data_IF_563141494792
#
_entry.id   IF_563141494792
#
_cell.length_a   1.000
_cell.length_b   1.000
_cell.length_c   1.000
_cell.angle_alpha   90.00
_cell.angle_beta   90.00
_cell.angle_gamma   90.00
#
_symmetry.space_group_name_H-M   'P 1'
#
loop_
_entity.id
_entity.type
_entity.pdbx_description
1 polymer ?
#
# COMPACT_ATOMS: atom_id res chain seq x y z
N UNK A 1 30.08 15.94 -9.48
CA UNK A 1 28.28 15.14 -9.26
C UNK A 1 27.98 15.74 -7.90
N UNK A 2 28.54 15.89 -6.89
CA UNK A 2 27.90 16.12 -5.88
C UNK A 2 27.31 17.72 -5.93
N UNK A 3 28.24 18.72 -6.54
CA UNK A 3 27.74 19.91 -6.98
C UNK A 3 26.58 19.95 -7.53
N UNK A 4 26.03 19.13 -8.21
CA UNK A 4 25.09 19.22 -9.02
C UNK A 4 23.80 18.19 -8.55
N UNK A 5 24.00 16.94 -7.59
CA UNK A 5 23.26 16.45 -6.70
C UNK A 5 22.95 17.17 -5.40
N UNK A 6 23.38 17.57 -4.69
CA UNK A 6 23.29 17.93 -3.70
C UNK A 6 22.72 17.46 -2.85
N UNK A 7 21.82 17.72 -2.03
CA UNK A 7 21.28 16.49 -0.96
C UNK A 7 21.29 15.12 -1.21
N UNK A 8 20.62 15.31 -2.52
CA UNK A 8 20.46 13.83 -3.18
C UNK A 8 21.96 13.06 -3.45
N UNK A 9 22.83 13.45 -3.28
CA UNK A 9 24.27 12.82 -3.12
C UNK A 9 24.30 12.08 -2.38
N UNK A 10 24.06 10.87 -2.87
CA UNK A 10 24.17 9.65 -1.52
C UNK A 10 25.61 9.39 -1.55
N UNK A 11 26.72 9.43 -2.20
CA UNK A 11 28.30 8.81 -2.14
C UNK A 11 28.76 8.47 -3.93
N UNK A 12 29.41 7.97 -3.81
CA UNK A 12 29.85 6.77 -5.20
C UNK A 12 30.98 5.69 -4.08
N UNK A 13 30.74 4.89 -5.36
CA UNK A 13 31.83 3.86 -5.09
C UNK A 13 33.07 3.68 -6.58
N UNK A 14 34.49 3.80 -5.77
CA UNK A 14 35.54 4.01 -6.72
C UNK A 14 35.96 2.18 -7.10
N UNK A 15 35.57 2.48 -8.91
CA UNK A 15 36.33 0.82 -8.84
C UNK A 15 37.70 0.80 -10.23
N UNK A 16 38.22 0.17 -10.52
CA UNK A 16 38.94 -0.12 -11.52
C UNK A 16 38.78 -0.67 -12.46
N UNK A 17 38.19 -0.67 -13.54
CA UNK A 17 37.86 -1.37 -14.80
C UNK A 17 38.77 -2.15 -15.35
N UNK A 18 40.03 -1.47 -15.61
CA UNK A 18 41.18 -1.61 -15.73
C UNK A 18 41.78 -3.06 -15.16
N UNK A 19 41.86 -3.23 -13.92
CA UNK A 19 42.35 -4.07 -12.97
C UNK A 19 41.39 -5.80 -13.41
N UNK A 20 39.89 -5.25 -13.24
CA UNK A 20 39.01 -6.40 -13.15
C UNK A 20 39.05 -6.71 -14.80
N UNK A 21 39.97 -5.77 -15.97
CA UNK A 21 39.54 -6.62 -17.41
C UNK A 21 40.88 -7.70 -17.73
N UNK A 22 41.66 -6.89 -16.95
CA UNK A 22 43.12 -7.60 -16.51
C UNK A 22 43.05 -9.45 -15.93
N UNK A 23 42.38 -9.62 -14.66
CA UNK A 23 42.65 -10.38 -13.97
C UNK A 23 41.13 -11.23 -14.74
N UNK A 24 40.13 -10.78 -15.34
CA UNK A 24 39.01 -11.86 -16.02
C UNK A 24 39.27 -11.87 -17.42
N UNK A 25 39.90 -11.32 -18.36
CA UNK A 25 40.15 -11.56 -19.45
C UNK A 25 41.18 -13.07 -20.11
N UNK A 26 40.14 -13.78 -21.05
CA UNK A 26 41.09 -15.45 -20.83
C UNK A 26 41.50 -15.51 -21.96
N UNK A 27 41.26 -15.24 -23.22
CA UNK A 27 41.84 -15.10 -24.61
C UNK A 27 41.86 -13.50 -25.04
N UNK A 28 43.07 -12.95 -24.57
CA UNK A 28 44.12 -11.65 -25.56
C UNK A 28 44.99 -12.20 -25.91
N UNK A 29 44.92 -12.24 -27.73
CA UNK A 29 45.48 -12.34 -28.64
C UNK A 29 47.17 -11.78 -28.36
N UNK A 30 47.73 -12.80 -28.10
CA UNK A 30 49.66 -12.95 -28.02
C UNK A 30 50.09 -11.89 -28.57
N UNK A 31 50.97 -10.68 -28.37
CA UNK A 31 51.93 -10.04 -28.96
C UNK A 31 51.25 -8.25 -29.06
N UNK A 32 49.56 -8.18 -28.91
CA UNK A 32 48.74 -7.28 -28.63
C UNK A 32 49.47 -6.29 -27.17
N UNK A 33 48.96 -4.98 -27.45
CA UNK A 33 49.50 -4.42 -26.33
C UNK A 33 48.80 -4.73 -24.30
N UNK A 34 47.69 -5.36 -25.53
CA UNK A 34 46.70 -5.73 -23.99
C UNK A 34 47.14 -7.47 -23.58
N UNK A 35 47.64 -7.90 -24.24
CA UNK A 35 48.30 -9.14 -23.78
C UNK A 35 49.78 -8.73 -23.03
N UNK A 36 50.32 -8.02 -23.54
CA UNK A 36 52.10 -7.38 -22.92
C UNK A 36 51.39 -6.87 -21.65
N UNK A 37 50.58 -5.85 -21.10
CA UNK A 37 50.11 -5.11 -19.87
C UNK A 37 49.56 -5.91 -19.12
N UNK A 38 48.34 -6.99 -19.73
CA UNK A 38 47.58 -8.06 -18.65
C UNK A 38 49.55 -8.85 -17.60
N UNK A 39 49.92 -9.06 -18.99
CA UNK A 39 51.49 -10.03 -18.40
C UNK A 39 52.47 -9.29 -17.36
N UNK A 40 52.42 -7.71 -17.36
CA UNK A 40 53.30 -7.10 -16.89
C UNK A 40 52.28 -6.97 -14.85
N UNK A 41 51.14 -6.58 -15.22
CA UNK A 41 50.10 -6.53 -14.06
C UNK A 41 50.33 -7.75 -13.10
N UNK A 42 50.60 -9.15 -14.33
CA UNK A 42 50.26 -10.55 -13.45
C UNK A 42 51.42 -10.90 -12.72
N UNK A 43 52.95 -10.14 -13.19
CA UNK A 43 54.63 -10.54 -12.75
C UNK A 43 54.25 -9.51 -11.16
N UNK A 44 53.41 -8.56 -11.24
CA UNK A 44 53.70 -7.41 -9.77
C UNK A 44 52.51 -8.16 -8.68
N UNK A 45 50.85 -8.68 -9.64
CA UNK A 45 50.59 -9.16 -8.30
C UNK A 45 49.37 -10.34 -8.83
N UNK A 46 49.38 -11.24 -7.84
CA UNK A 46 48.88 -12.60 -8.32
C UNK A 46 47.35 -12.35 -8.91
N UNK A 47 46.67 -13.24 -9.80
CA UNK A 47 45.82 -12.83 -10.53
C UNK A 47 44.63 -12.97 -9.36
N UNK A 48 45.07 -13.56 -8.47
CA UNK A 48 43.45 -14.06 -7.52
C UNK A 48 42.91 -12.42 -6.78
N UNK A 49 44.82 -11.83 -6.10
CA UNK A 49 44.74 -11.01 -5.68
C UNK A 49 44.01 -9.58 -5.98
N UNK A 50 44.78 -9.62 -7.69
CA UNK A 50 43.97 -8.30 -8.89
C UNK A 50 42.27 -8.48 -8.89
N UNK A 51 41.74 -9.92 -9.05
CA UNK A 51 40.38 -9.72 -9.10
C UNK A 51 39.15 -9.42 -8.05
N UNK A 52 39.86 -10.01 -6.97
CA UNK A 52 38.92 -9.66 -5.94
C UNK A 52 39.07 -8.41 -5.07
N UNK A 53 40.28 -8.17 -4.47
CA UNK A 53 40.77 -6.63 -3.95
C UNK A 53 40.92 -5.77 -4.38
N UNK A 54 41.33 -5.63 -4.98
CA UNK A 54 42.30 -4.13 -6.24
C UNK A 54 41.43 -3.41 -6.79
N UNK A 55 40.70 -4.63 -7.63
CA UNK A 55 39.41 -3.94 -8.59
C UNK A 55 38.27 -3.34 -8.06
N UNK A 56 38.14 -3.49 -6.55
CA UNK A 56 36.62 -2.99 -5.57
C UNK A 56 35.72 -3.10 -6.30
N UNK A 57 35.84 -4.61 -7.11
CA UNK A 57 33.97 -4.83 -7.41
C UNK A 57 33.58 -5.73 -6.49
N UNK A 58 34.16 -6.52 -5.62
CA UNK A 58 33.40 -7.12 -4.94
C UNK A 58 32.58 -6.21 -4.12
N UNK A 59 32.95 -5.74 -3.53
CA UNK A 59 32.65 -4.43 -2.55
C UNK A 59 31.35 -3.52 -3.02
N UNK A 60 31.56 -3.28 -4.47
CA UNK A 60 30.70 -3.02 -5.16
C UNK A 60 29.26 -4.08 -5.66
N UNK A 61 29.70 -5.09 -6.19
CA UNK A 61 28.62 -6.62 -6.02
C UNK A 61 28.05 -6.22 -4.65
N UNK A 62 28.73 -6.63 -3.68
CA UNK A 62 27.69 -6.39 -1.92
C UNK A 62 27.40 -5.05 -2.10
N UNK A 63 27.83 -4.40 -2.19
CA UNK A 63 26.81 -2.51 -2.26
C UNK A 63 25.54 -3.50 -2.80
N UNK A 64 25.55 -3.03 -4.56
CA UNK A 64 24.12 -3.33 -5.36
C UNK A 64 23.19 -4.02 -4.61
N UNK A 65 23.79 -5.53 -4.20
CA UNK A 65 23.15 -6.57 -3.65
C UNK A 65 22.34 -6.23 -2.12
N UNK A 66 23.31 -5.87 -1.66
CA UNK A 66 23.18 -5.95 -0.08
C UNK A 66 22.36 -4.63 0.74
N UNK A 67 22.97 -3.58 -0.13
CA UNK A 67 22.36 -2.01 0.35
C UNK A 67 21.84 -1.53 -0.65
N UNK A 68 21.83 -1.53 -1.66
CA UNK A 68 21.14 -0.39 -3.00
C UNK A 68 19.60 -1.46 -3.03
N UNK A 69 19.75 -3.00 -3.43
CA UNK A 69 18.43 -3.59 -3.99
C UNK A 69 17.61 -3.65 -2.56
N UNK A 70 18.12 -3.98 -1.46
CA UNK A 70 17.27 -3.83 -0.44
C UNK A 70 16.46 -2.92 0.10
N UNK A 71 17.52 -1.96 -0.52
CA UNK A 71 16.70 -0.51 -0.33
C UNK A 71 15.60 0.15 -0.65
N UNK A 72 15.89 -0.15 -2.28
CA UNK A 72 14.92 -0.47 -3.21
C UNK A 72 13.72 -1.04 -2.57
N UNK A 73 13.94 -2.45 -2.66
CA UNK A 73 12.52 -3.20 -2.53
C UNK A 73 11.84 -2.98 -1.07
N UNK A 74 12.45 -2.45 0.10
CA UNK A 74 11.96 -1.60 1.31
C UNK A 74 11.33 -0.03 0.58
N UNK A 75 11.84 0.39 0.16
CA UNK A 75 11.12 1.49 -0.61
C UNK A 75 9.58 1.41 -1.37
N UNK A 76 9.91 -0.15 -1.97
CA UNK A 76 8.36 -0.17 -2.86
C UNK A 76 7.67 -0.53 -2.10
N UNK A 77 7.99 -1.37 -1.29
CA UNK A 77 6.88 -2.29 0.25
C UNK A 77 5.93 -0.92 0.61
N UNK A 78 6.90 0.03 1.51
CA UNK A 78 6.21 1.58 1.87
C UNK A 78 5.77 2.00 1.42
N UNK A 79 5.81 2.15 -0.02
CA UNK A 79 5.11 3.28 -1.25
C UNK A 79 4.09 2.59 -1.69
N UNK A 80 4.05 1.20 -2.00
CA UNK A 80 2.34 0.69 -2.01
C UNK A 80 2.06 0.46 -0.40
N UNK A 81 1.89 0.12 0.43
CA UNK A 81 1.67 0.34 1.56
C UNK A 81 1.24 1.80 2.03
N UNK A 82 1.63 2.74 1.25
CA UNK A 82 1.08 4.56 1.61
C UNK A 82 -0.27 4.36 0.78
N UNK A 83 -0.01 3.71 -0.58
CA UNK A 83 -0.72 4.01 -1.27
C UNK A 83 -2.26 2.89 -1.02
N UNK A 84 -1.94 1.93 -0.51
CA UNK A 84 -3.01 1.15 0.32
C UNK A 84 -3.78 1.67 1.00
N UNK A 85 -3.20 2.49 2.26
CA UNK A 85 -3.48 3.14 3.26
C UNK A 85 -4.70 4.29 2.76
N UNK A 86 -3.97 5.18 1.65
CA UNK A 86 -4.99 6.31 0.87
C UNK A 86 -6.19 5.56 0.63
N UNK A 87 -6.44 4.70 -0.25
CA UNK A 87 -7.15 3.96 -0.40
C UNK A 87 -8.39 3.29 0.60
N UNK A 88 -7.78 2.65 1.96
CA UNK A 88 -8.49 2.11 3.11
C UNK A 88 -8.95 3.61 3.61
N UNK A 89 -8.48 4.82 3.80
CA UNK A 89 -8.77 6.20 4.09
C UNK A 89 -9.77 6.73 3.93
N UNK A 90 -9.85 6.78 2.42
CA UNK A 90 -10.98 7.29 1.52
C UNK A 90 -12.21 6.28 1.42
N UNK A 91 -12.22 5.01 1.95
CA UNK A 91 -13.15 3.67 1.52
C UNK A 91 -13.54 4.14 3.34
N UNK A 92 -13.10 4.48 3.97
CA UNK A 92 -13.71 4.42 5.43
C UNK A 92 -14.67 5.96 5.66
N UNK A 93 -14.03 7.00 4.76
CA UNK A 93 -14.60 8.08 5.24
C UNK A 93 -15.66 7.99 3.69
N UNK A 94 -16.20 6.95 2.93
CA UNK A 94 -16.97 7.10 2.10
C UNK A 94 -18.04 6.36 2.95
N UNK A 95 -17.61 5.18 3.42
CA UNK A 95 -18.58 4.68 4.60
C UNK A 95 -19.54 5.27 5.43
N UNK A 96 -18.45 6.22 6.50
CA UNK A 96 -19.08 7.36 7.70
C UNK A 96 -20.35 7.83 6.88
N UNK A 97 -19.87 8.72 6.07
CA UNK A 97 -20.74 9.69 4.70
C UNK A 97 -22.07 8.69 4.56
N UNK A 98 -21.36 7.91 4.27
CA UNK A 98 -23.09 6.87 4.22
C UNK A 98 -23.92 6.62 5.13
N UNK A 99 -23.32 5.96 5.99
CA UNK A 99 -24.05 6.24 7.20
C UNK A 99 -24.98 7.07 7.83
N UNK A 100 -24.27 8.18 7.91
CA UNK A 100 -24.27 9.42 8.66
C UNK A 100 -25.84 10.17 7.69
N UNK A 101 -25.69 10.17 6.01
CA UNK A 101 -26.73 10.60 5.01
C UNK A 101 -27.49 9.65 4.85
N UNK A 102 -27.66 8.41 4.82
CA UNK A 102 -28.77 7.66 4.14
C UNK A 102 -29.16 6.41 5.53
N UNK A 103 -28.18 5.72 6.05
CA UNK A 103 -28.67 4.82 7.25
C UNK A 103 -29.33 4.92 7.98
N UNK A 104 -28.49 5.88 8.83
CA UNK A 104 -29.36 7.19 10.22
C UNK A 104 -30.65 7.31 9.76
N UNK A 105 -30.83 8.36 8.59
CA UNK A 105 -32.36 9.05 8.67
C UNK A 105 -33.61 7.79 7.68
N UNK A 106 -32.67 6.85 7.15
CA UNK A 106 -33.83 5.50 7.21
C UNK A 106 -34.02 4.92 8.06
N UNK A 107 -33.29 4.77 9.25
CA UNK A 107 -33.72 3.71 10.32
C UNK A 107 -34.41 4.77 11.24
N UNK A 108 -34.28 6.23 11.34
CA UNK A 108 -35.64 6.86 11.94
C UNK A 108 -36.57 6.86 11.13
N UNK A 109 -37.10 7.41 10.10
CA UNK A 109 -37.87 6.91 9.33
C UNK A 109 -38.59 6.05 9.48
N UNK A 110 -38.18 4.83 9.41
CA UNK A 110 -38.85 3.03 9.54
C UNK A 110 -39.62 3.11 10.81
N UNK A 111 -38.66 3.87 12.25
CA UNK A 111 -39.25 3.88 13.37
C UNK A 111 -40.27 4.84 13.88
N UNK A 112 -40.59 6.04 13.13
CA UNK A 112 -41.24 6.73 13.24
C UNK A 112 -42.73 6.54 12.49
N UNK A 113 -41.91 5.57 11.33
CA UNK A 113 -43.50 4.94 10.65
C UNK A 113 -44.35 3.90 11.38
N UNK A 114 -43.40 3.11 11.97
CA UNK A 114 -43.83 1.93 12.45
C UNK A 114 -44.61 2.35 14.05
N UNK A 115 -44.14 3.40 14.72
CA UNK A 115 -44.79 4.24 15.74
C UNK A 115 -46.40 5.06 15.43
N UNK A 116 -46.29 5.49 14.13
CA UNK A 116 -47.37 6.01 13.39
C UNK A 116 -48.18 4.74 13.37
N UNK A 117 -47.98 3.55 12.85
CA UNK A 117 -49.09 2.67 12.74
C UNK A 117 -49.18 2.02 13.67
N UNK A 118 -48.21 1.83 14.82
CA UNK A 118 -48.90 1.23 16.04
C UNK A 118 -50.07 2.44 16.73
N UNK A 119 -50.05 3.32 16.67
CA UNK A 119 -50.52 4.49 17.05
C UNK A 119 -51.73 4.76 16.61
N UNK A 120 -51.84 4.49 15.01
CA UNK A 120 -53.23 4.53 14.43
C UNK A 120 -53.98 3.50 14.40
N UNK A 121 -53.62 1.98 14.97
CA UNK A 121 -53.97 1.02 15.06
C UNK A 121 -54.84 1.27 16.57
N UNK A 122 -54.64 1.60 17.70
CA UNK A 122 -54.93 1.66 18.59
C UNK A 122 -55.92 2.82 18.70
N UNK A 123 -55.90 4.23 17.88
CA UNK A 123 -57.18 4.38 17.87
C UNK A 123 -58.53 3.77 17.11
N UNK A 124 -57.49 3.38 16.21
CA UNK A 124 -58.88 2.80 15.44
C UNK A 124 -59.25 1.16 16.22
N UNK A 125 -59.05 0.68 17.30
CA UNK A 125 -59.45 0.02 17.76
C UNK A 125 -60.21 0.23 18.91
N UNK A 126 -59.99 1.39 19.65
CA UNK A 126 -60.62 2.43 20.61
C UNK A 126 -61.80 3.00 19.93
N UNK A 127 -62.03 3.27 19.02
CA UNK A 127 -63.09 3.49 17.98
C UNK A 127 -63.65 2.13 17.57
N UNK A 128 -63.38 1.31 17.17
CA UNK A 128 -64.05 0.61 16.71
C UNK A 128 -64.75 -0.36 17.86
N UNK A 129 -64.38 -0.69 19.43
CA UNK A 129 -65.07 -0.56 20.59
C UNK A 129 -65.91 0.34 21.50
N UNK A 130 -65.97 1.62 20.85
CA UNK A 130 -66.84 2.75 21.21
C UNK A 130 -67.79 2.99 19.98
N UNK A 131 -67.59 2.37 19.00
CA UNK A 131 -68.63 2.28 18.00
C UNK A 131 -69.48 0.70 18.50
N UNK A 132 -69.25 -0.13 18.71
CA UNK A 132 -69.67 -1.67 20.06
C UNK A 132 -70.52 -1.30 20.70
N UNK A 133 -70.09 -0.44 21.58
CA UNK A 133 -70.30 -0.35 22.78
C UNK A 133 -71.92 0.55 22.73
N UNK A 134 -71.87 1.37 21.79
CA UNK A 134 -72.96 2.83 21.83
C UNK A 134 -73.91 2.21 20.67
N UNK A 135 -73.82 0.43 20.05
CA UNK A 135 -74.73 -0.35 19.04
C UNK A 135 -75.35 -0.93 20.08
N UNK A 136 -74.72 -1.52 21.37
CA UNK A 136 -75.07 -2.51 21.87
C UNK A 136 -76.32 -1.61 22.52
N UNK A 137 -76.03 -0.73 23.46
CA UNK A 137 -77.23 0.50 24.25
C UNK A 137 -78.31 0.76 23.36
N UNK A 138 -78.13 1.36 21.76
CA UNK A 138 -78.83 1.64 21.66
C UNK A 138 -79.88 0.71 21.12
N UNK A 139 -79.40 -0.73 21.33
CA UNK A 139 -80.87 -1.90 20.63
C UNK A 139 -81.47 -2.58 21.81
N UNK A 140 -80.69 -2.62 23.33
CA UNK A 140 -81.15 -2.70 24.37
C UNK A 140 -82.33 -1.29 24.54
N UNK A 141 -82.08 -0.15 24.29
CA UNK A 141 -82.68 0.42 24.94
C UNK A 141 -84.16 1.02 23.65
N UNK A 142 -84.57 -0.05 22.58
CA UNK A 142 -85.45 0.00 21.35
C UNK A 142 -86.29 -1.21 21.69
N UNK A 143 -86.21 -2.04 23.03
CA UNK A 143 -86.67 -3.44 23.41
C UNK A 143 -87.07 -3.18 24.26
N UNK A 144 -86.87 -1.88 25.23
CA UNK A 144 -88.11 -1.57 26.73
C UNK A 144 -89.12 -0.85 26.46
#
# INVERSE_FOLDING_TARGET
>A
MKNILGEHYKGYKAVSAQVAFYGLSQALIPGTDFYKKKQKFLDFFKAEELLLYQSRFQPLAEFITETLLENSRKKIIESNCNKALKVVEQLQKAIEITIDRQIDPTIREIKNHHQEVCDNLDCSKEKYISNLTNSAFTETAIQI
#
